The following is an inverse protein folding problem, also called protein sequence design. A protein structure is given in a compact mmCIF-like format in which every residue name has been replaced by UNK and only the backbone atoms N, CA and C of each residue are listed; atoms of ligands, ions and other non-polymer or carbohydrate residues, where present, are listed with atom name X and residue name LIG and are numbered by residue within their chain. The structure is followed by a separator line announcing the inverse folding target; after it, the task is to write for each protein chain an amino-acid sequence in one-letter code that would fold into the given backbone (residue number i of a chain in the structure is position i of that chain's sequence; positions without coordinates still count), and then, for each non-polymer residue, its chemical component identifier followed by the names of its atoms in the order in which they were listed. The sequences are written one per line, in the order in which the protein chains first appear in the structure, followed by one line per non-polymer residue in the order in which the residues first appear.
data_IF_383042807061
#
_entry.id   IF_383042807061
#
_cell.length_a   1.000
_cell.length_b   1.000
_cell.length_c   1.000
_cell.angle_alpha   90.00
_cell.angle_beta   90.00
_cell.angle_gamma   90.00
#
_symmetry.space_group_name_H-M   'P 1'
#
loop_
_entity.id
_entity.type
_entity.pdbx_description
1 polymer ?
#
# COMPACT_ATOMS: atom_id res chain seq x y z
N UNK A 1 44.32 15.85 -16.45
CA UNK A 1 44.13 17.36 -16.21
C UNK A 1 43.05 18.04 -17.24
N UNK A 2 42.01 18.44 -17.39
CA UNK A 2 41.16 18.77 -18.12
C UNK A 2 42.17 20.33 -18.96
N UNK A 3 41.81 19.56 -19.95
CA UNK A 3 42.18 21.06 -21.07
C UNK A 3 41.61 21.27 -21.69
N UNK A 4 40.37 21.31 -22.51
CA UNK A 4 39.10 21.57 -23.28
C UNK A 4 38.89 23.26 -22.54
N UNK A 5 38.67 24.29 -22.74
CA UNK A 5 38.02 25.81 -22.86
C UNK A 5 36.55 25.83 -23.38
N UNK A 6 35.72 25.84 -23.06
CA UNK A 6 34.54 26.38 -23.34
C UNK A 6 34.37 27.61 -24.15
N UNK A 7 33.86 28.38 -25.20
CA UNK A 7 33.65 29.31 -25.40
C UNK A 7 32.75 30.59 -24.50
N UNK A 8 33.29 31.65 -24.25
CA UNK A 8 33.38 32.54 -23.08
C UNK A 8 31.59 33.32 -22.97
N UNK A 9 30.91 33.15 -23.97
CA UNK A 9 29.26 33.04 -23.68
C UNK A 9 28.53 32.38 -22.80
N UNK A 10 29.58 31.20 -22.54
CA UNK A 10 28.89 30.60 -21.77
C UNK A 10 29.11 30.72 -20.23
N UNK A 11 28.17 30.34 -19.39
CA UNK A 11 27.74 30.89 -17.89
C UNK A 11 28.96 30.27 -17.02
N UNK A 12 30.25 30.71 -17.30
CA UNK A 12 31.34 30.14 -16.80
C UNK A 12 31.53 30.06 -15.21
N UNK A 13 31.73 28.99 -14.20
CA UNK A 13 31.78 29.77 -12.58
C UNK A 13 30.65 29.70 -12.01
N UNK A 14 29.83 30.21 -13.26
CA UNK A 14 27.93 30.63 -12.11
C UNK A 14 27.23 29.38 -12.15
N UNK A 15 27.49 28.88 -13.34
CA UNK A 15 26.35 27.40 -13.18
C UNK A 15 27.55 26.06 -13.23
N UNK A 16 26.94 24.80 -13.42
CA UNK A 16 27.68 23.48 -12.98
C UNK A 16 28.13 23.19 -14.56
N UNK A 17 26.80 23.37 -15.46
CA UNK A 17 26.41 22.81 -16.93
C UNK A 17 28.12 22.84 -17.41
N UNK A 18 28.82 23.81 -17.32
CA UNK A 18 30.08 23.70 -18.01
C UNK A 18 31.52 22.74 -17.40
N UNK A 19 31.56 22.59 -16.51
CA UNK A 19 32.54 21.78 -15.88
C UNK A 19 31.72 20.35 -15.66
N UNK A 20 30.63 20.33 -15.44
CA UNK A 20 29.89 18.94 -15.59
C UNK A 20 30.08 18.25 -16.88
N UNK A 21 29.38 19.05 -17.65
CA UNK A 21 28.65 18.84 -18.71
C UNK A 21 29.81 18.35 -19.87
N UNK A 22 30.11 19.85 -20.19
CA UNK A 22 31.50 20.20 -21.21
C UNK A 22 33.12 19.96 -21.00
N UNK A 23 33.23 19.74 -19.39
CA UNK A 23 34.37 19.07 -18.91
C UNK A 23 35.03 20.85 -19.17
N UNK A 24 34.87 21.23 -19.10
CA UNK A 24 35.68 22.27 -19.18
C UNK A 24 36.72 22.70 -18.07
N UNK A 25 38.07 23.36 -18.30
CA UNK A 25 39.18 23.00 -17.73
C UNK A 25 39.55 24.17 -17.28
N UNK A 26 39.29 25.41 -17.26
CA UNK A 26 39.11 27.16 -16.91
C UNK A 26 38.96 27.10 -15.74
N UNK A 27 39.96 28.24 -15.51
CA UNK A 27 39.77 28.77 -13.30
C UNK A 27 38.83 28.81 -12.98
N UNK A 28 37.98 29.75 -13.67
CA UNK A 28 36.60 30.36 -12.87
C UNK A 28 35.71 28.59 -13.06
N UNK A 29 35.90 27.92 -13.66
CA UNK A 29 35.05 26.44 -13.68
C UNK A 29 35.56 25.51 -12.20
N UNK A 30 36.87 25.62 -12.48
CA UNK A 30 37.22 25.12 -11.51
C UNK A 30 37.04 25.16 -10.00
N UNK A 31 37.36 26.66 -9.88
CA UNK A 31 36.86 27.64 -9.08
C UNK A 31 35.79 27.44 -8.14
N UNK A 32 34.38 28.04 -9.14
CA UNK A 32 33.29 26.99 -9.12
C UNK A 32 32.86 26.58 -8.56
N UNK A 33 33.19 25.02 -8.81
CA UNK A 33 33.27 23.83 -8.72
C UNK A 33 34.05 23.93 -7.35
N UNK A 34 34.71 24.59 -6.69
CA UNK A 34 35.38 23.95 -5.20
C UNK A 34 34.82 25.16 -4.58
N UNK A 35 34.21 25.90 -4.81
CA UNK A 35 33.18 26.83 -4.01
C UNK A 35 32.28 26.41 -3.72
N UNK A 36 31.32 25.48 -4.88
CA UNK A 36 30.02 24.74 -4.69
C UNK A 36 29.95 23.23 -3.50
N UNK A 37 31.24 22.33 -3.99
CA UNK A 37 31.85 21.49 -2.81
C UNK A 37 32.02 22.10 -1.72
N UNK A 38 32.84 23.35 -1.56
CA UNK A 38 33.10 23.81 -0.09
C UNK A 38 31.66 23.70 0.89
N UNK A 39 30.63 24.76 -0.06
CA UNK A 39 29.61 25.15 0.46
C UNK A 39 28.70 23.66 0.63
N UNK A 40 28.98 22.77 -0.10
CA UNK A 40 27.76 21.79 0.17
C UNK A 40 28.64 20.72 1.41
N UNK A 41 29.93 20.96 1.95
CA UNK A 41 30.25 20.27 2.97
C UNK A 41 30.39 20.77 3.86
N UNK A 42 29.89 22.69 3.74
CA UNK A 42 29.94 22.90 5.11
C UNK A 42 28.51 22.94 5.53
N UNK A 43 27.29 22.95 4.31
CA UNK A 43 25.80 22.28 4.72
C UNK A 43 25.64 21.57 5.57
N UNK A 44 26.27 20.14 4.78
CA UNK A 44 26.24 18.80 5.46
C UNK A 44 27.23 18.51 6.77
N UNK A 45 28.04 19.41 7.42
CA UNK A 45 28.67 19.34 8.83
C UNK A 45 27.82 20.33 9.49
N UNK A 46 26.83 21.59 9.37
CA UNK A 46 26.08 21.78 9.75
C UNK A 46 24.74 21.20 9.95
N UNK A 47 24.38 20.32 9.20
CA UNK A 47 22.90 19.43 9.07
C UNK A 47 21.95 20.31 8.43
N UNK A 48 22.42 20.96 7.74
CA UNK A 48 21.55 22.68 6.89
C UNK A 48 21.27 22.21 5.63
N UNK A 49 21.78 21.12 4.90
CA UNK A 49 21.68 20.35 3.72
C UNK A 49 20.36 20.15 3.55
N UNK A 50 19.49 20.81 3.15
CA UNK A 50 18.13 20.57 3.23
C UNK A 50 17.54 19.83 1.76
N UNK A 51 18.38 19.98 0.85
CA UNK A 51 18.78 19.15 -0.22
C UNK A 51 19.19 18.00 -0.31
N UNK A 52 19.78 17.31 0.93
CA UNK A 52 20.36 16.15 1.08
C UNK A 52 19.47 15.27 0.22
N UNK A 53 19.86 14.29 -0.58
CA UNK A 53 18.88 13.11 -1.15
C UNK A 53 18.27 12.05 -0.20
N UNK A 54 17.03 12.29 0.00
CA UNK A 54 15.83 11.63 0.81
C UNK A 54 16.10 9.75 0.08
N UNK A 55 15.47 8.74 1.48
CA UNK A 55 15.25 7.56 0.86
C UNK A 55 14.04 8.09 0.19
N UNK A 56 13.81 7.55 -0.39
CA UNK A 56 12.66 7.17 -1.43
C UNK A 56 11.21 6.76 -0.71
N UNK A 57 11.82 5.61 0.16
CA UNK A 57 10.48 4.33 0.65
C UNK A 57 9.84 5.21 2.00
N UNK A 58 10.00 6.14 2.72
CA UNK A 58 9.44 7.04 3.92
C UNK A 58 8.24 8.11 2.37
N UNK A 59 8.64 8.43 1.42
CA UNK A 59 7.91 8.87 0.32
C UNK A 59 6.99 8.35 -0.32
N UNK A 60 7.44 6.85 -0.67
CA UNK A 60 6.24 5.97 -1.71
C UNK A 60 5.24 5.56 -0.51
N UNK A 61 6.04 5.02 0.49
CA UNK A 61 4.62 4.97 1.37
C UNK A 61 3.38 6.20 1.80
N UNK A 62 3.89 7.65 1.80
CA UNK A 62 2.84 8.35 1.98
C UNK A 62 2.44 9.06 0.48
N UNK A 63 3.01 8.64 -0.79
CA UNK A 63 2.72 8.55 -1.75
C UNK A 63 1.13 7.75 -2.14
N UNK A 64 1.24 6.40 -2.38
CA UNK A 64 0.60 5.32 -1.42
C UNK A 64 -0.52 5.62 -0.64
N UNK A 65 -0.39 6.05 0.20
CA UNK A 65 -1.90 6.21 1.32
C UNK A 65 -2.41 7.12 0.65
N UNK A 66 -1.85 8.56 0.04
CA UNK A 66 -2.48 9.48 -1.06
C UNK A 66 -3.67 8.99 -2.07
N UNK A 67 -3.22 8.17 -2.02
CA UNK A 67 -3.67 7.37 -3.40
C UNK A 67 -5.06 6.17 -3.08
N UNK A 68 -4.52 5.50 -1.81
CA UNK A 68 -5.64 5.13 -0.97
C UNK A 68 -6.26 5.62 -0.49
N UNK A 69 -6.38 7.07 -0.67
CA UNK A 69 -7.44 7.51 -0.20
C UNK A 69 -8.23 8.34 -1.52
N UNK A 70 -7.91 7.91 -2.69
CA UNK A 70 -8.28 8.04 -3.91
C UNK A 70 -7.89 9.05 -4.56
N UNK A 71 -6.88 10.12 -4.04
CA UNK A 71 -6.04 11.07 -4.91
C UNK A 71 -6.03 10.37 -6.07
N UNK A 72 -5.76 11.78 -7.12
CA UNK A 72 -5.13 10.81 -8.28
C UNK A 72 -3.47 11.39 -8.79
N UNK A 73 -2.17 10.38 -8.94
CA UNK A 73 -1.07 10.84 -9.35
C UNK A 73 -1.01 12.54 -9.95
N UNK A 74 -1.79 12.86 -10.70
CA UNK A 74 -1.76 14.01 -11.45
C UNK A 74 -2.03 15.18 -10.13
N UNK A 75 -3.32 14.92 -9.72
CA UNK A 75 -3.17 15.90 -9.29
C UNK A 75 -2.60 15.90 -7.09
N UNK A 76 -1.65 14.88 -6.87
CA UNK A 76 -0.77 14.74 -5.90
C UNK A 76 0.36 15.97 -6.45
N UNK A 77 1.10 15.62 -8.13
CA UNK A 77 1.82 16.49 -8.38
C UNK A 77 1.33 18.27 -8.38
N UNK A 78 0.60 18.08 -9.18
CA UNK A 78 -0.34 19.73 -8.85
C UNK A 78 0.08 20.32 -7.40
N UNK A 79 -0.39 19.33 -6.50
CA UNK A 79 -0.74 19.89 -5.30
C UNK A 79 0.85 20.56 -4.53
N UNK A 80 1.62 19.30 -4.89
CA UNK A 80 2.94 19.39 -4.40
C UNK A 80 3.90 20.43 -5.34
N UNK A 81 3.32 20.93 -6.12
CA UNK A 81 4.29 21.58 -7.15
C UNK A 81 5.55 20.72 -8.08
N UNK A 82 5.01 19.84 -8.37
CA UNK A 82 6.03 18.57 -8.77
C UNK A 82 5.78 18.40 -10.52
N UNK A 83 6.29 17.69 -11.18
CA UNK A 83 6.30 17.15 -12.35
C UNK A 83 5.25 16.08 -12.21
N UNK A 84 4.67 15.50 -12.84
CA UNK A 84 3.77 14.06 -12.74
C UNK A 84 4.20 13.30 -13.25
N UNK A 85 5.52 13.16 -14.08
CA UNK A 85 5.96 12.27 -14.16
C UNK A 85 7.11 11.88 -12.90
N UNK A 86 7.47 12.73 -12.44
CA UNK A 86 7.96 12.69 -10.96
C UNK A 86 7.23 11.27 -10.21
N UNK A 87 6.46 11.88 -9.91
CA UNK A 87 5.49 11.42 -8.84
C UNK A 87 5.16 9.58 -9.31
N UNK A 88 5.09 9.31 -10.74
CA UNK A 88 4.04 8.40 -11.64
C UNK A 88 6.01 7.31 -11.26
N UNK A 89 7.07 7.89 -11.13
CA UNK A 89 8.44 7.41 -11.12
C UNK A 89 8.47 7.20 -10.24
N UNK A 90 7.91 7.75 -8.69
CA UNK A 90 8.28 7.03 -7.75
C UNK A 90 7.22 6.22 -7.09
N UNK A 91 6.15 5.99 -7.55
CA UNK A 91 5.06 5.16 -7.13
C UNK A 91 5.28 3.72 -7.93
N UNK A 92 6.19 3.76 -9.46
CA UNK A 92 6.16 2.57 -10.28
C UNK A 92 7.54 2.27 -9.85
N UNK A 93 8.75 3.00 -9.28
CA UNK A 93 10.47 2.49 -10.06
C UNK A 93 10.75 1.42 -8.50
N UNK A 94 10.92 0.29 -9.25
CA UNK A 94 12.32 -0.80 -8.26
C UNK A 94 13.40 0.18 -8.03
N UNK A 95 13.77 0.64 -8.97
CA UNK A 95 14.92 0.94 -9.20
C UNK A 95 15.40 2.49 -8.67
N UNK A 96 14.85 3.41 -8.15
CA UNK A 96 15.05 4.45 -7.47
C UNK A 96 15.04 4.10 -6.13
N UNK A 97 16.39 4.68 -5.60
CA UNK A 97 16.88 4.68 -3.97
C UNK A 97 16.85 6.18 -3.81
N UNK A 98 17.10 7.28 -4.01
CA UNK A 98 16.71 8.51 -3.51
C UNK A 98 15.82 9.53 -4.53
N UNK A 99 15.45 10.72 -3.92
CA UNK A 99 14.90 11.66 -4.43
C UNK A 99 15.66 13.06 -3.67
N UNK A 100 15.59 14.17 -4.47
CA UNK A 100 16.02 15.51 -3.97
C UNK A 100 15.19 15.76 -2.82
N UNK A 101 16.09 16.57 -1.52
CA UNK A 101 14.99 16.62 -0.23
C UNK A 101 13.84 17.74 -0.46
N UNK A 102 14.48 19.06 -1.22
CA UNK A 102 13.39 19.74 -2.03
C UNK A 102 12.22 18.87 -2.33
N UNK A 103 12.41 18.23 -3.24
CA UNK A 103 11.16 17.00 -3.95
C UNK A 103 10.55 16.53 -2.42
N UNK A 104 11.50 15.52 -1.86
CA UNK A 104 11.21 15.07 -0.76
C UNK A 104 9.74 15.84 0.73
N UNK A 105 10.31 17.02 0.60
CA UNK A 105 9.28 18.26 1.76
C UNK A 105 8.30 18.22 0.93
N UNK A 106 8.33 19.01 -0.59
CA UNK A 106 6.83 18.92 -1.51
C UNK A 106 6.46 17.55 -0.98
N UNK A 107 6.48 16.62 -1.46
CA UNK A 107 5.65 15.86 -1.61
C UNK A 107 4.73 15.11 0.01
N UNK A 108 5.74 15.13 0.43
CA UNK A 108 5.27 14.93 2.15
C UNK A 108 4.84 15.93 2.66
N UNK A 109 4.69 17.51 2.51
CA UNK A 109 3.39 18.26 2.73
C UNK A 109 2.19 18.30 2.30
N UNK A 110 1.68 17.24 1.02
CA UNK A 110 0.56 16.92 0.30
C UNK A 110 -0.31 16.20 1.59
N UNK A 111 -1.46 16.94 2.28
CA UNK A 111 -2.19 15.82 2.57
C UNK A 111 -3.67 15.58 2.03
N UNK A 112 -4.33 14.30 2.46
CA UNK A 112 -5.28 14.35 1.72
C UNK A 112 -6.77 15.13 2.36
N UNK A 113 -7.27 15.78 2.03
CA UNK A 113 -8.30 17.00 2.66
C UNK A 113 -9.25 16.32 1.49
N UNK A 114 -10.57 16.42 2.07
CA UNK A 114 -11.91 16.15 0.88
C UNK A 114 -12.23 16.98 0.17
N UNK A 115 -11.94 18.57 0.58
CA UNK A 115 -12.17 19.43 -0.63
C UNK A 115 -11.09 19.29 -1.87
N UNK A 116 -10.12 18.48 -1.76
CA UNK A 116 -9.22 18.32 -2.35
C UNK A 116 -9.92 17.03 -3.77
N UNK A 117 -10.51 16.23 -2.90
CA UNK A 117 -11.07 14.85 -3.46
C UNK A 117 -12.30 15.21 -4.47
N UNK A 118 -12.97 16.43 -3.87
CA UNK A 118 -14.35 17.03 -4.72
C UNK A 118 -13.91 17.92 -5.67
N UNK A 119 -12.50 18.79 -5.63
CA UNK A 119 -12.23 18.95 -6.77
C UNK A 119 -10.93 18.45 -7.82
N UNK A 120 -11.07 17.61 -7.89
CA UNK A 120 -10.36 16.84 -8.98
C UNK A 120 -11.32 16.48 -10.38
N UNK A 121 -13.00 16.25 -9.58
CA UNK A 121 -13.91 15.45 -10.42
C UNK A 121 -13.55 14.23 -10.63
N UNK A 122 -12.57 13.50 -10.06
CA UNK A 122 -12.16 11.74 -10.99
C UNK A 122 -11.38 11.35 -9.46
N UNK A 123 -11.15 10.68 -9.23
CA UNK A 123 -10.65 9.68 -8.32
C UNK A 123 -10.04 8.63 -8.76
N UNK A 124 -9.34 7.93 -7.83
CA UNK A 124 -8.78 6.08 -8.32
C UNK A 124 -9.69 5.01 -8.30
N UNK A 125 -9.99 4.73 -9.55
CA UNK A 125 -11.14 3.82 -10.20
C UNK A 125 -10.92 2.12 -9.29
N UNK A 126 -9.91 1.83 -8.80
CA UNK A 126 -9.83 0.60 -8.07
C UNK A 126 -10.87 0.16 -6.96
N UNK A 127 -11.03 0.88 -6.12
CA UNK A 127 -12.55 0.66 -5.78
C UNK A 127 -13.27 0.57 -6.65
N UNK A 128 -14.17 1.25 -7.34
CA UNK A 128 -15.11 1.42 -8.24
C UNK A 128 -15.46 -0.28 -8.68
N UNK A 129 -13.97 -0.52 -9.44
CA UNK A 129 -13.73 -1.98 -10.17
C UNK A 129 -14.05 -3.29 -9.51
N UNK A 130 -13.24 -2.88 -8.21
CA UNK A 130 -13.48 -4.28 -7.57
C UNK A 130 -14.92 -4.41 -6.79
N UNK A 131 -15.64 -3.61 -6.39
CA UNK A 131 -16.89 -3.21 -6.06
C UNK A 131 -17.48 -3.76 -6.98
N UNK A 132 -17.74 -3.45 -8.54
CA UNK A 132 -18.08 -4.12 -9.83
C UNK A 132 -17.81 -5.63 -9.87
N UNK A 133 -16.52 -5.75 -9.72
CA UNK A 133 -15.93 -7.23 -9.98
C UNK A 133 -17.02 -8.36 -9.05
N UNK A 134 -16.89 -7.62 -7.66
CA UNK A 134 -17.31 -8.64 -6.72
C UNK A 134 -18.81 -8.68 -6.80
N UNK A 135 -19.96 -7.70 -7.13
CA UNK A 135 -21.03 -7.79 -7.24
C UNK A 135 -21.76 -8.53 -8.43
N UNK A 136 -20.70 -8.90 -9.59
CA UNK A 136 -20.51 -9.74 -10.91
C UNK A 136 -19.86 -11.08 -10.39
N UNK A 137 -19.04 -11.43 -9.15
CA UNK A 137 -18.83 -12.65 -8.57
C UNK A 137 -20.01 -13.22 -7.84
N UNK A 138 -21.21 -12.31 -7.12
CA UNK A 138 -22.20 -12.71 -6.41
C UNK A 138 -23.47 -13.04 -7.73
N UNK A 139 -22.96 -12.70 -8.71
CA UNK A 139 -24.37 -12.54 -10.13
C UNK A 139 -24.93 -11.77 -10.71
N UNK A 140 -24.67 -10.54 -9.93
CA UNK A 140 -25.03 -8.95 -10.63
C UNK A 140 -24.61 -8.74 -11.78
N UNK A 141 -25.35 -8.84 -12.97
CA UNK A 141 -24.68 -8.49 -14.45
C UNK A 141 -24.71 -6.86 -14.64
N UNK A 142 -23.32 -6.76 -15.06
CA UNK A 142 -23.30 -4.94 -15.26
C UNK A 142 -24.71 -4.52 -16.28
N UNK A 143 -26.11 -5.22 -17.03
CA UNK A 143 -26.76 -4.76 -17.19
C UNK A 143 -27.77 -4.10 -16.50
N UNK A 144 -27.80 -5.62 -15.24
CA UNK A 144 -28.90 -4.59 -14.02
C UNK A 144 -28.07 -3.77 -13.45
N UNK A 145 -27.13 -3.14 -13.01
CA UNK A 145 -26.27 -2.10 -12.35
C UNK A 145 -26.19 -1.24 -13.26
N UNK A 146 -26.00 -1.30 -14.34
CA UNK A 146 -26.57 -0.04 -15.46
C UNK A 146 -28.20 0.34 -14.87
N UNK A 147 -28.76 -0.60 -15.40
CA UNK A 147 -30.32 -0.33 -15.08
C UNK A 147 -30.60 0.47 -13.60
N UNK A 148 -29.90 -0.11 -12.41
CA UNK A 148 -30.21 0.05 -11.55
C UNK A 148 -29.55 1.94 -11.15
N UNK A 149 -28.56 2.03 -11.26
CA UNK A 149 -28.08 3.59 -11.40
C UNK A 149 -28.37 4.32 -12.59
N UNK A 150 -29.69 4.01 -13.76
CA UNK A 150 -30.29 5.11 -14.53
C UNK A 150 -29.06 5.12 -15.70
N UNK A 151 -27.67 4.18 -15.90
CA UNK A 151 -26.60 4.68 -16.50
C UNK A 151 -26.82 4.07 -17.85
N UNK A 152 -26.13 4.43 -19.34
CA UNK A 152 -26.30 3.75 -20.13
C UNK A 152 -24.67 2.65 -19.86
N UNK A 153 -24.75 1.10 -20.31
CA UNK A 153 -23.79 0.17 -20.05
C UNK A 153 -22.32 0.74 -20.64
N UNK A 154 -22.41 1.27 -21.28
CA UNK A 154 -20.76 1.63 -21.62
C UNK A 154 -19.99 2.16 -20.48
N UNK A 155 -21.11 3.20 -19.90
CA UNK A 155 -20.78 3.87 -18.80
C UNK A 155 -19.79 3.24 -17.45
N UNK A 156 -20.81 1.98 -16.73
CA UNK A 156 -20.49 0.62 -16.04
C UNK A 156 -19.17 0.36 -16.49
N UNK A 157 -18.91 -0.75 -18.24
CA UNK A 157 -18.17 -0.98 -18.78
C UNK A 157 -17.11 0.05 -18.38
N UNK A 158 -16.50 1.24 -18.81
CA UNK A 158 -16.22 2.20 -18.56
C UNK A 158 -15.34 2.48 -17.27
N UNK A 159 -16.25 2.53 -16.22
CA UNK A 159 -15.40 2.14 -14.59
C UNK A 159 -15.30 0.73 -14.41
N UNK A 160 -15.82 -0.18 -15.08
CA UNK A 160 -14.44 -1.68 -14.74
C UNK A 160 -13.47 -1.54 -15.16
N UNK A 161 -12.70 -0.87 -16.53
CA UNK A 161 -11.93 -1.30 -17.04
C UNK A 161 -11.11 0.27 -16.67
N UNK A 162 -11.39 1.72 -16.38
CA UNK A 162 -10.57 2.92 -16.45
C UNK A 162 -9.70 3.00 -14.65
N UNK A 163 -8.45 2.97 -14.86
CA UNK A 163 -8.01 3.67 -13.70
C UNK A 163 -8.08 4.22 -12.84
N UNK A 164 -9.14 5.46 -13.48
CA UNK A 164 -9.96 6.42 -13.32
C UNK A 164 -11.57 6.74 -13.06
N UNK A 165 -11.96 6.92 -12.44
CA UNK A 165 -13.70 7.25 -12.27
C UNK A 165 -13.88 8.74 -12.20
N UNK A 166 -14.94 9.16 -12.44
CA UNK A 166 -15.49 10.37 -11.87
C UNK A 166 -16.39 10.22 -10.79
N UNK A 167 -16.10 11.08 -9.76
CA UNK A 167 -16.53 10.52 -8.03
C UNK A 167 -17.85 10.72 -8.22
N UNK A 168 -18.98 11.14 -8.82
CA UNK A 168 -20.37 10.79 -9.05
C UNK A 168 -20.13 9.19 -9.29
N UNK A 169 -19.59 9.21 -9.85
CA UNK A 169 -19.86 7.38 -10.92
C UNK A 169 -18.89 6.54 -9.38
N UNK A 170 -18.40 6.88 -8.91
CA UNK A 170 -17.55 6.68 -7.78
C UNK A 170 -18.56 6.21 -6.82
N UNK A 171 -18.91 7.27 -5.92
CA UNK A 171 -20.13 7.23 -5.20
C UNK A 171 -21.37 6.38 -5.66
N UNK A 172 -21.89 6.74 -6.70
CA UNK A 172 -23.56 6.23 -7.02
C UNK A 172 -23.46 4.33 -7.17
N UNK A 173 -21.67 4.08 -7.31
CA UNK A 173 -21.29 2.62 -7.33
C UNK A 173 -20.91 1.75 -6.35
N UNK A 174 -20.66 3.09 -5.23
CA UNK A 174 -19.95 2.40 -4.03
C UNK A 174 -21.59 2.28 -3.07
N UNK A 175 -22.50 3.10 -3.06
CA UNK A 175 -23.83 3.43 -2.26
C UNK A 175 -24.79 1.99 -2.97
N UNK A 176 -24.53 1.79 -4.61
CA UNK A 176 -25.11 0.69 -4.95
C UNK A 176 -24.64 -1.02 -4.34
N UNK A 177 -23.13 -0.82 -3.86
CA UNK A 177 -22.85 -2.11 -4.08
C UNK A 177 -23.07 -2.45 -2.20
N UNK A 178 -23.19 -0.78 -1.51
CA UNK A 178 -23.61 -1.53 -0.38
C UNK A 178 -24.93 -2.23 -0.01
N UNK A 179 -26.00 -1.79 -0.90
CA UNK A 179 -27.40 -2.26 -1.45
C UNK A 179 -27.52 -3.35 -1.45
N UNK A 180 -26.30 -4.43 -2.30
CA UNK A 180 -26.24 -5.40 -3.08
C UNK A 180 -25.55 -6.04 -2.77
N UNK A 181 -24.67 -5.57 -1.85
CA UNK A 181 -23.43 -7.04 -1.53
C UNK A 181 -23.88 -8.16 -0.70
N UNK A 182 -24.74 -8.26 -0.07
CA UNK A 182 -25.45 -9.64 0.48
C UNK A 182 -26.93 -10.07 0.02
N UNK A 183 -27.45 -9.52 -1.23
CA UNK A 183 -28.49 -9.44 -1.90
C UNK A 183 -27.65 -10.80 -3.35
N UNK A 184 -29.12 -11.25 -3.66
CA UNK A 184 -29.24 -12.00 -4.85
C UNK A 184 -29.60 -11.12 -6.04
N UNK A 185 -29.37 -11.63 -7.16
CA UNK A 185 -29.77 -10.78 -8.03
C UNK A 185 -31.31 -11.27 -8.72
N UNK A 186 -32.13 -10.75 -8.74
CA UNK A 186 -33.85 -11.30 -9.32
C UNK A 186 -33.25 -12.44 -10.54
N UNK A 187 -34.00 -13.45 -10.66
CA UNK A 187 -34.09 -14.78 -11.15
C UNK A 187 -35.73 -15.02 -11.75
N UNK A 188 -36.84 -14.19 -11.68
CA UNK A 188 -37.94 -14.45 -12.35
C UNK A 188 -38.02 -14.56 -13.55
N UNK A 189 -37.41 -13.63 -14.46
CA UNK A 189 -37.63 -13.94 -15.93
C UNK A 189 -36.39 -14.59 -16.52
N UNK A 190 -36.24 -15.08 -17.63
CA UNK A 190 -35.11 -15.84 -18.49
C UNK A 190 -34.07 -14.94 -18.46
N UNK A 191 -34.07 -13.61 -19.46
CA UNK A 191 -33.19 -12.68 -19.67
C UNK A 191 -32.28 -12.44 -17.83
N UNK A 192 -33.35 -12.50 -16.94
CA UNK A 192 -32.51 -12.23 -15.24
C UNK A 192 -31.76 -13.79 -15.08
N UNK A 193 -32.36 -14.69 -15.24
CA UNK A 193 -31.31 -16.30 -15.37
C UNK A 193 -30.38 -16.23 -15.95
N UNK A 194 -30.53 -16.16 -17.46
CA UNK A 194 -29.30 -15.83 -18.39
C UNK A 194 -28.30 -14.71 -18.02
N UNK A 195 -28.71 -13.16 -17.72
CA UNK A 195 -27.37 -12.40 -16.94
C UNK A 195 -27.10 -12.61 -15.96
N UNK A 196 -27.07 -13.52 -14.50
CA UNK A 196 -26.82 -14.06 -13.33
C UNK A 196 -25.72 -15.12 -14.03
N UNK A 197 -26.67 -16.01 -14.56
CA UNK A 197 -25.55 -17.41 -15.17
C UNK A 197 -24.07 -16.65 -15.84
N UNK A 198 -24.07 -15.70 -17.35
CA UNK A 198 -23.48 -14.83 -17.84
C UNK A 198 -22.21 -14.07 -16.21
N UNK A 199 -22.59 -13.19 -15.48
CA UNK A 199 -21.43 -12.91 -14.91
C UNK A 199 -21.30 -13.59 -14.25
N UNK A 200 -21.82 -14.64 -13.48
CA UNK A 200 -21.17 -15.58 -12.34
C UNK A 200 -19.70 -16.27 -13.79
N UNK A 201 -20.19 -16.29 -14.96
CA UNK A 201 -19.01 -16.97 -16.18
C UNK A 201 -18.39 -16.07 -15.87
N UNK A 202 -18.06 -14.79 -16.07
CA UNK A 202 -17.34 -13.97 -16.26
C UNK A 202 -16.76 -13.97 -15.10
N UNK A 203 -17.13 -13.62 -14.04
CA UNK A 203 -16.63 -13.37 -13.04
C UNK A 203 -15.35 -14.66 -12.69
N UNK A 204 -16.01 -16.20 -12.43
CA UNK A 204 -14.96 -16.91 -12.35
C UNK A 204 -14.00 -17.02 -13.63
N UNK A 205 -14.08 -17.07 -14.99
CA UNK A 205 -12.87 -16.95 -15.90
C UNK A 205 -12.19 -15.67 -16.10
N UNK A 206 -12.08 -14.54 -14.94
CA UNK A 206 -11.49 -13.52 -14.73
C UNK A 206 -10.84 -13.50 -13.44
N UNK A 207 -11.30 -14.76 -12.50
CA UNK A 207 -10.64 -14.66 -11.22
C UNK A 207 -11.18 -13.70 -10.41
N UNK A 208 -12.76 -12.90 -10.53
CA UNK A 208 -12.96 -12.27 -9.64
C UNK A 208 -14.03 -12.55 -8.37
N UNK A 209 -13.48 -12.19 -7.27
CA UNK A 209 -13.63 -12.17 -6.19
C UNK A 209 -14.63 -11.79 -5.52
N UNK A 210 -16.11 -12.63 -4.22
CA UNK A 210 -16.91 -11.55 -3.79
C UNK A 210 -16.75 -11.00 -2.69
N UNK A 211 -17.83 -9.90 -2.07
CA UNK A 211 -17.58 -8.88 -1.15
C UNK A 211 -16.85 -9.27 -0.23
N UNK A 212 -17.12 -10.80 0.50
CA UNK A 212 -16.46 -11.36 1.56
C UNK A 212 -15.44 -11.52 1.44
N UNK A 213 -14.53 -11.39 -0.12
CA UNK A 213 -13.11 -12.62 0.01
C UNK A 213 -11.98 -11.16 0.63
N UNK A 214 -13.15 -9.68 0.77
CA UNK A 214 -12.02 -8.17 0.88
C UNK A 214 -12.33 -7.91 2.50
N UNK A 215 -11.13 -7.93 2.97
CA UNK A 215 -10.76 -6.74 4.55
C UNK A 215 -11.38 -5.66 4.25
N UNK A 216 -10.34 -4.77 3.63
CA UNK A 216 -10.81 -3.55 3.07
C UNK A 216 -10.74 -3.43 0.85
N UNK A 217 -11.97 -3.40 0.44
CA UNK A 217 -12.25 -4.11 -0.75
C UNK A 217 -11.26 -2.41 -1.51
N UNK A 218 -11.09 -1.56 -0.71
CA UNK A 218 -10.30 -0.27 -1.34
C UNK A 218 -9.16 -0.19 -1.15
N UNK A 219 -8.75 -0.67 0.09
CA UNK A 219 -6.81 -0.70 0.05
C UNK A 219 -6.50 -1.70 -0.15
N UNK A 220 -6.77 -2.90 0.41
CA UNK A 220 -6.19 -4.36 -0.03
C UNK A 220 -5.51 -4.27 -0.88
N UNK A 221 -4.12 -4.89 -0.42
CA UNK A 221 -3.05 -5.13 -1.93
C UNK A 221 -3.71 -6.32 -2.58
N UNK A 222 -4.32 -6.90 -1.81
CA UNK A 222 -4.26 -8.81 -2.43
C UNK A 222 -6.17 -9.13 -1.41
N UNK A 223 -6.69 -10.04 -2.02
CA UNK A 223 -7.71 -10.33 -1.13
C UNK A 223 -7.10 -11.03 0.18
N UNK A 224 -7.41 -11.02 1.33
CA UNK A 224 -7.00 -12.24 2.59
C UNK A 224 -7.31 -13.56 2.07
N UNK A 225 -5.92 -14.41 1.62
CA UNK A 225 -6.26 -15.52 1.25
C UNK A 225 -7.18 -16.45 2.15
N UNK A 226 -7.99 -16.87 1.71
CA UNK A 226 -9.00 -18.24 2.55
C UNK A 226 -8.09 -19.28 2.54
N UNK A 227 -7.42 -19.94 3.78
CA UNK A 227 -6.60 -20.42 4.32
C UNK A 227 -5.71 -20.50 5.29
N UNK A 228 -5.48 -19.04 5.80
CA UNK A 228 -4.59 -19.29 6.67
C UNK A 228 -5.21 -18.31 7.80
N UNK A 229 -6.11 -19.23 8.73
CA UNK A 229 -5.96 -19.17 9.67
C UNK A 229 -4.57 -18.67 10.08
N UNK A 230 -4.30 -18.26 11.60
CA UNK A 230 -3.21 -17.61 11.84
C UNK A 230 -2.82 -18.87 12.56
N UNK A 231 -1.65 -19.72 11.96
CA UNK A 231 -1.08 -21.03 12.48
C UNK A 231 -1.40 -21.35 13.99
N UNK A 232 -1.52 -19.67 15.01
CA UNK A 232 -1.30 -19.99 16.15
C UNK A 232 -3.12 -19.07 16.57
N UNK A 233 -4.06 -19.31 17.51
CA UNK A 233 -4.72 -18.71 17.72
C UNK A 233 -3.99 -17.50 19.10
N UNK A 234 -3.80 -16.13 18.24
CA UNK A 234 -2.51 -15.64 19.63
C UNK A 234 -3.66 -14.91 20.66
N UNK A 235 -4.50 -14.76 20.46
CA UNK A 235 -5.64 -14.16 21.63
C UNK A 235 -6.00 -15.67 22.82
N UNK A 236 -5.75 -17.26 22.19
CA UNK A 236 -6.15 -17.86 23.08
C UNK A 236 -4.73 -18.39 23.79
N UNK A 237 -3.96 -18.33 23.11
CA UNK A 237 -2.64 -18.24 23.87
C UNK A 237 -2.12 -16.47 25.06
N UNK A 238 -2.48 -16.13 24.66
CA UNK A 238 -2.50 -14.79 25.77
C UNK A 238 -3.46 -15.46 26.81
N UNK A 239 -4.99 -15.76 26.68
CA UNK A 239 -5.84 -16.16 27.96
C UNK A 239 -5.58 -17.41 28.28
N UNK A 240 -5.14 -18.17 27.84
CA UNK A 240 -3.86 -19.88 28.68
C UNK A 240 -3.31 -18.87 29.44
N UNK A 241 -2.25 -18.16 29.11
CA UNK A 241 -1.35 -17.23 30.01
C UNK A 241 -1.96 -16.52 31.04
N UNK A 242 -2.74 -16.22 31.21
CA UNK A 242 -3.74 -15.60 31.78
C UNK A 242 -4.59 -16.50 32.61
N UNK A 243 -4.33 -17.47 32.86
CA UNK A 243 -5.18 -18.64 33.57
C UNK A 243 -6.64 -18.61 33.05
N UNK A 244 -6.98 -18.54 32.13
CA UNK A 244 -8.47 -18.85 31.54
C UNK A 244 -8.02 -20.25 31.13
N UNK A 245 -9.24 -21.09 31.16
CA UNK A 245 -9.53 -22.52 30.75
C UNK A 245 -9.20 -22.41 29.05
N UNK A 246 -8.57 -21.96 28.38
CA UNK A 246 -8.53 -22.59 27.03
C UNK A 246 -8.14 -23.38 26.29
N UNK A 247 -8.77 -24.28 25.49
CA UNK A 247 -8.11 -25.61 24.50
C UNK A 247 -7.26 -25.19 23.41
N UNK A 248 -5.66 -25.58 23.67
CA UNK A 248 -4.68 -25.13 23.32
C UNK A 248 -4.36 -26.97 22.31
N UNK A 249 -4.23 -25.94 20.72
CA UNK A 249 -3.20 -27.49 20.02
C UNK A 249 -2.42 -26.96 20.64
N UNK A 250 -1.08 -28.49 19.94
CA UNK A 250 0.15 -28.44 19.86
C UNK A 250 1.35 -27.25 20.06
N UNK A 251 0.95 -27.06 18.74
CA UNK A 251 1.83 -25.71 18.48
C UNK A 251 1.05 -24.26 19.14
N UNK A 252 0.13 -24.38 20.03
CA UNK A 252 -0.04 -23.05 20.60
C UNK A 252 0.18 -23.04 21.70
N UNK A 253 0.21 -24.46 22.70
CA UNK A 253 0.90 -24.89 23.95
C UNK A 253 2.62 -24.58 23.46
N UNK A 254 3.04 -25.26 22.14
CA UNK A 254 4.20 -24.91 22.05
C UNK A 254 5.13 -23.17 22.82
N UNK A 255 3.86 -22.67 21.80
CA UNK A 255 4.22 -21.05 21.87
C UNK A 255 4.05 -20.15 22.61
N UNK A 256 2.90 -20.80 23.66
CA UNK A 256 2.47 -20.37 24.86
C UNK A 256 3.81 -20.87 26.05
N UNK A 257 4.25 -22.00 25.82
CA UNK A 257 5.31 -22.35 26.81
C UNK A 257 6.60 -22.03 26.66
N UNK A 258 6.68 -21.29 25.15
CA UNK A 258 8.24 -20.12 24.83
C UNK A 258 7.95 -18.97 25.52
N UNK A 259 6.68 -18.48 25.16
CA UNK A 259 5.95 -16.86 26.18
C UNK A 259 6.07 -16.61 27.53
N UNK A 260 5.59 -17.81 27.79
CA UNK A 260 5.86 -17.98 29.30
C UNK A 260 7.28 -18.39 29.84
N UNK A 261 7.55 -19.07 29.43
CA UNK A 261 9.23 -19.58 29.58
C UNK A 261 9.97 -17.84 29.60
N UNK A 262 9.74 -17.30 28.77
CA UNK A 262 10.32 -16.06 28.62
C UNK A 262 9.91 -14.28 29.89
N UNK A 263 8.86 -14.91 30.03
CA UNK A 263 8.25 -14.02 31.08
C UNK A 263 8.54 -14.85 32.64
N UNK A 264 9.32 -15.80 32.54
CA UNK A 264 10.43 -16.30 33.82
C UNK A 264 9.29 -17.22 34.37
N UNK A 265 8.15 -17.84 34.11
CA UNK A 265 6.81 -18.57 34.85
C UNK A 265 7.98 -19.98 34.84
N UNK A 266 7.75 -20.34 35.49
CA UNK A 266 8.34 -22.16 36.25
C UNK A 266 7.58 -23.26 35.52
N UNK A 267 7.75 -24.25 35.35
CA UNK A 267 7.49 -25.58 34.79
C UNK A 267 5.81 -25.80 35.55
N UNK A 268 6.10 -25.61 37.18
CA UNK A 268 5.25 -25.53 37.63
C UNK A 268 4.10 -24.96 36.97
N UNK A 269 4.26 -23.57 37.13
CA UNK A 269 3.46 -22.38 36.66
C UNK A 269 2.65 -22.31 35.49
N UNK A 270 3.61 -23.17 34.39
CA UNK A 270 3.12 -23.10 33.07
C UNK A 270 2.21 -24.46 32.86
N UNK A 271 2.47 -25.77 33.94
CA UNK A 271 1.96 -26.81 33.71
C UNK A 271 0.22 -26.68 34.32
N UNK A 272 0.30 -25.76 35.67
CA UNK A 272 -1.39 -24.88 36.13
C UNK A 272 -1.99 -24.40 35.11
N UNK A 273 -1.07 -22.94 34.26
CA UNK A 273 -1.99 -22.39 33.51
C UNK A 273 -2.49 -22.99 32.25
N UNK A 274 -1.54 -24.36 31.50
CA UNK A 274 -2.00 -24.72 30.14
C UNK A 274 -3.21 -25.66 30.54
N UNK A 275 -3.02 -26.38 32.04
CA UNK A 275 -3.80 -27.54 32.16
C UNK A 275 -3.49 -28.87 31.62
N UNK A 276 -2.09 -28.78 31.37
CA UNK A 276 -1.66 -30.07 31.11
C UNK A 276 -0.35 -30.59 31.98
N UNK A 277 0.30 -31.63 32.05
CA UNK A 277 1.43 -32.36 33.29
C UNK A 277 2.42 -31.80 33.05
N UNK A 278 3.33 -31.20 34.06
CA UNK A 278 4.62 -30.76 34.23
C UNK A 278 5.98 -31.36 32.93
N UNK A 279 5.53 -32.67 32.90
CA UNK A 279 6.59 -33.41 31.70
C UNK A 279 6.36 -33.35 30.39
N UNK A 280 4.86 -32.84 30.34
CA UNK A 280 4.84 -32.22 28.94
C UNK A 280 5.03 -31.20 28.69
N UNK A 281 5.13 -29.80 29.26
CA UNK A 281 5.82 -28.92 29.33
C UNK A 281 7.25 -28.91 29.20
N UNK A 282 7.92 -29.60 30.02
CA UNK A 282 9.45 -30.31 30.26
C UNK A 282 9.96 -30.51 28.51
N UNK A 283 9.16 -31.20 27.92
CA UNK A 283 9.19 -31.96 26.80
C UNK A 283 9.04 -30.99 25.50
N UNK A 284 8.12 -30.04 26.00
CA UNK A 284 7.48 -29.01 24.56
C UNK A 284 8.43 -28.05 25.26
N UNK A 285 9.64 -27.39 26.34
CA UNK A 285 11.08 -26.47 26.32
C UNK A 285 11.87 -27.72 25.47
N UNK A 286 11.86 -28.51 25.81
CA UNK A 286 12.65 -29.46 24.72
C UNK A 286 13.04 -29.23 23.63
N UNK A 287 11.47 -29.82 22.83
CA UNK A 287 10.92 -29.41 21.69
C UNK A 287 11.88 -27.65 21.11
N UNK A 288 11.59 -27.43 21.84
CA UNK A 288 11.82 -25.52 21.89
C UNK A 288 13.37 -25.30 21.87
N UNK A 289 13.96 -26.14 22.73
CA UNK A 289 15.74 -25.91 22.63
C UNK A 289 15.98 -24.79 24.21
N UNK A 290 14.71 -25.21 24.45
CA UNK A 290 14.71 -23.71 26.02
C UNK A 290 14.98 -24.06 27.47
N UNK A 291 16.27 -24.81 27.46
CA UNK A 291 16.98 -25.96 28.72
C UNK A 291 18.01 -24.94 29.28
N UNK A 292 17.92 -24.41 30.23
CA UNK A 292 18.65 -23.12 31.05
C UNK A 292 19.94 -24.16 30.73
N UNK A 293 21.50 -24.19 30.71
CA UNK A 293 22.39 -24.60 30.68
C UNK A 293 22.32 -24.52 32.53
N UNK A 294 23.10 -25.57 33.09
CA UNK A 294 22.78 -25.90 34.48
C UNK A 294 24.33 -24.91 35.33
#
# INVERSE_FOLDING_TARGET
MRTHTCPPDHKHGLTSTCYVVHLCGCRACMDGNARRRRDRYRLLAYGRYQDAHQPIEPIRQHLQALVDTGMIPERIAISAGVGGATVRRLLNSETARFVTGATARKLLAVTPDSSTLAAQGRVNGRGTRRRLQALAAIGWNHHEIARRLGYPRWKVNKALEGAYVDIRVHDDIAALYDELWDQQPPTHTRAQRVGRSYALTVARRHGWLPPLAWDDIDTDPAPPTAGQEPLLDEIAIELALAGQNVRLTRDERLEATRRGTERGLSLTQLSDLLGVDVRTIDRDRDDLGLRQAA
#
